data_IF_528227830763
#
_entry.id   IF_528227830763
#
_cell.length_a   1.000
_cell.length_b   1.000
_cell.length_c   1.000
_cell.angle_alpha   90.00
_cell.angle_beta   90.00
_cell.angle_gamma   90.00
#
_symmetry.space_group_name_H-M   'P 1'
#
loop_
_entity.id
_entity.type
_entity.pdbx_description
1 polymer ?
#
# COMPACT_ATOMS: atom_id res chain seq x y z
N UNK A 1 1.14 -21.99 32.51
CA UNK A 1 1.62 -20.55 32.15
C UNK A 1 2.11 -20.62 30.61
N UNK A 2 2.27 -21.93 30.31
CA UNK A 2 3.01 -22.02 28.66
C UNK A 2 2.71 -21.57 27.14
N UNK A 3 1.02 -21.49 26.87
CA UNK A 3 0.53 -21.54 26.01
C UNK A 3 0.32 -19.93 25.43
N UNK A 4 0.56 -18.64 26.59
CA UNK A 4 0.25 -17.33 25.79
C UNK A 4 1.99 -17.08 25.35
N UNK A 5 2.87 -17.60 25.90
CA UNK A 5 4.01 -17.18 25.38
C UNK A 5 4.08 -17.75 23.70
N UNK A 6 4.23 -19.03 23.39
CA UNK A 6 3.87 -19.20 22.15
C UNK A 6 2.97 -18.69 21.03
N UNK A 7 1.83 -18.56 21.34
CA UNK A 7 0.87 -17.61 20.98
C UNK A 7 1.47 -16.31 20.47
N UNK A 8 1.90 -15.90 21.35
CA UNK A 8 2.51 -14.31 21.07
C UNK A 8 3.52 -14.00 20.19
N UNK A 9 4.63 -15.42 20.44
CA UNK A 9 5.60 -15.50 19.53
C UNK A 9 5.55 -15.79 18.38
N UNK A 10 4.29 -16.38 17.86
CA UNK A 10 3.78 -17.16 16.34
C UNK A 10 3.16 -15.75 15.62
N UNK A 11 2.66 -14.92 16.71
CA UNK A 11 1.95 -13.75 15.93
C UNK A 11 2.55 -12.98 15.21
N UNK A 12 3.85 -12.36 15.96
CA UNK A 12 5.11 -11.37 16.09
C UNK A 12 5.81 -12.10 14.60
N UNK A 13 5.82 -13.39 14.79
CA UNK A 13 6.74 -13.93 13.33
C UNK A 13 5.90 -13.91 11.88
N UNK A 14 4.48 -13.37 12.38
CA UNK A 14 3.68 -13.95 10.79
C UNK A 14 3.33 -11.85 10.36
N UNK A 15 2.97 -11.29 11.22
CA UNK A 15 3.26 -9.90 10.91
C UNK A 15 4.80 -9.48 10.02
N UNK A 16 5.78 -9.76 11.23
CA UNK A 16 7.55 -10.00 10.07
C UNK A 16 7.52 -10.35 8.84
N UNK A 17 6.59 -11.62 8.63
CA UNK A 17 6.98 -11.96 7.44
C UNK A 17 6.27 -11.48 6.66
N UNK A 18 4.46 -10.68 6.38
CA UNK A 18 3.84 -10.05 5.66
C UNK A 18 4.98 -8.67 5.66
N UNK A 19 5.34 -8.32 5.98
CA UNK A 19 5.74 -6.70 5.97
C UNK A 19 6.63 -7.10 5.24
N UNK A 20 7.67 -8.26 5.43
CA UNK A 20 9.00 -8.34 4.44
C UNK A 20 8.59 -8.71 3.72
N UNK A 21 7.63 -9.76 2.86
CA UNK A 21 7.17 -10.05 1.76
C UNK A 21 6.57 -8.57 0.69
N UNK A 22 5.90 -7.53 1.71
CA UNK A 22 5.14 -6.52 0.46
C UNK A 22 6.60 -5.56 0.66
N UNK A 23 7.80 -5.90 1.58
CA UNK A 23 8.60 -4.83 1.29
C UNK A 23 9.23 -5.38 -0.06
N UNK A 24 9.92 -7.08 0.01
CA UNK A 24 10.99 -7.30 -1.30
C UNK A 24 10.01 -7.03 -2.53
N UNK A 25 8.57 -7.90 -2.99
CA UNK A 25 7.80 -7.32 -3.40
C UNK A 25 7.54 -6.22 -4.44
N UNK A 26 7.69 -5.00 -3.41
CA UNK A 26 8.09 -3.41 -3.92
C UNK A 26 9.09 -3.33 -4.35
N UNK A 27 10.46 -4.10 -3.63
CA UNK A 27 11.62 -3.64 -4.11
C UNK A 27 11.81 -3.70 -5.40
N UNK A 28 11.50 -5.10 -5.84
CA UNK A 28 11.75 -6.53 -6.80
C UNK A 28 11.09 -5.07 -7.92
N UNK A 29 9.60 -4.30 -7.92
CA UNK A 29 8.81 -3.86 -8.83
C UNK A 29 9.83 -2.52 -9.14
N UNK A 30 10.32 -1.98 -7.86
CA UNK A 30 11.17 -0.59 -8.12
C UNK A 30 12.29 -0.87 -8.61
N UNK A 31 13.02 -2.15 -8.59
CA UNK A 31 14.24 -2.23 -9.77
C UNK A 31 13.77 -2.66 -10.76
N UNK A 32 12.97 -3.12 -10.83
CA UNK A 32 12.50 -3.45 -12.57
C UNK A 32 12.14 -2.39 -13.14
N UNK A 33 11.57 -1.17 -12.59
CA UNK A 33 11.17 -0.16 -13.22
C UNK A 33 12.09 0.59 -13.43
N UNK A 34 13.21 1.07 -12.78
CA UNK A 34 14.46 1.81 -12.81
C UNK A 34 15.25 1.24 -13.95
N UNK A 35 15.61 -0.28 -13.78
CA UNK A 35 15.88 -0.66 -15.31
C UNK A 35 15.66 -1.00 -15.94
N UNK A 36 14.35 -1.03 -16.25
CA UNK A 36 13.60 -0.64 -17.68
C UNK A 36 13.37 0.75 -18.01
N UNK A 37 13.21 1.69 -16.89
CA UNK A 37 13.51 3.28 -17.37
C UNK A 37 14.71 3.21 -18.45
N UNK A 38 16.03 3.05 -17.55
CA UNK A 38 17.16 2.74 -18.14
C UNK A 38 17.77 2.01 -19.48
N UNK A 39 17.30 0.84 -19.65
CA UNK A 39 17.32 -0.12 -20.65
C UNK A 39 16.27 0.51 -21.98
N UNK A 40 15.30 1.36 -21.92
CA UNK A 40 14.33 1.87 -22.61
C UNK A 40 14.52 2.84 -23.66
N UNK A 41 15.79 3.34 -22.34
CA UNK A 41 16.74 4.94 -22.65
C UNK A 41 17.74 4.95 -23.77
N UNK A 42 18.43 4.10 -23.06
CA UNK A 42 19.75 3.19 -23.46
C UNK A 42 19.44 2.31 -24.82
N UNK A 43 19.14 1.46 -24.85
CA UNK A 43 18.62 0.82 -26.28
C UNK A 43 17.79 1.78 -26.91
N UNK A 44 17.36 2.76 -27.11
CA UNK A 44 16.60 3.94 -27.91
C UNK A 44 15.43 3.01 -28.46
N UNK A 45 14.91 2.21 -27.18
CA UNK A 45 13.70 1.33 -28.12
C UNK A 45 12.52 2.62 -28.24
N UNK A 46 12.68 3.88 -27.46
CA UNK A 46 11.78 4.63 -28.23
C UNK A 46 11.41 5.59 -29.05
N UNK A 47 12.64 5.27 -29.84
CA UNK A 47 12.89 5.57 -31.45
C UNK A 47 12.42 4.30 -32.34
N UNK A 48 12.43 2.86 -32.10
CA UNK A 48 12.25 2.28 -33.16
C UNK A 48 10.59 1.78 -33.08
N UNK A 49 10.67 1.00 -34.55
CA UNK A 49 9.17 0.70 -35.00
C UNK A 49 8.42 0.28 -33.95
N UNK A 50 6.82 0.66 -33.93
CA UNK A 50 5.75 0.44 -32.88
C UNK A 50 5.77 -0.44 -32.57
N UNK A 51 6.03 -1.87 -33.42
CA UNK A 51 6.02 -3.38 -33.89
C UNK A 51 6.94 -3.59 -32.03
N UNK A 52 8.36 -3.09 -32.16
CA UNK A 52 9.11 -3.60 -31.47
C UNK A 52 9.17 -3.20 -30.09
N UNK A 53 8.48 -1.79 -29.55
CA UNK A 53 8.34 -1.08 -28.66
C UNK A 53 6.78 -1.94 -27.96
N UNK A 54 6.08 -2.79 -28.46
CA UNK A 54 5.04 -3.40 -28.17
C UNK A 54 5.08 -4.68 -27.73
N UNK A 55 6.18 -5.64 -28.31
CA UNK A 55 7.23 -6.28 -28.13
C UNK A 55 7.84 -6.20 -26.46
N UNK A 56 8.92 -5.17 -26.45
CA UNK A 56 9.17 -4.86 -25.52
C UNK A 56 8.38 -4.93 -24.46
N UNK A 57 7.38 -4.12 -24.47
CA UNK A 57 6.09 -3.74 -23.34
C UNK A 57 5.75 -4.67 -22.79
N UNK A 58 5.26 -5.96 -24.11
CA UNK A 58 4.65 -6.92 -23.40
C UNK A 58 5.56 -7.88 -22.61
N UNK A 59 6.96 -7.72 -22.79
CA UNK A 59 7.69 -9.06 -22.35
C UNK A 59 8.19 -8.15 -20.65
N UNK A 60 7.89 -7.17 -20.88
CA UNK A 60 7.94 -6.11 -19.39
C UNK A 60 6.62 -6.33 -18.26
N UNK A 61 5.43 -6.85 -19.09
CA UNK A 61 4.35 -6.87 -18.30
C UNK A 61 4.12 -8.35 -18.12
N UNK A 62 4.84 -9.34 -18.96
CA UNK A 62 4.69 -10.63 -18.70
C UNK A 62 6.01 -10.73 -16.98
N UNK A 63 7.09 -10.03 -17.18
CA UNK A 63 7.42 -10.03 -15.53
C UNK A 63 7.10 -9.24 -14.51
N UNK A 64 6.36 -8.35 -15.04
CA UNK A 64 5.49 -7.27 -13.78
C UNK A 64 4.52 -7.96 -13.34
N UNK A 65 3.57 -8.23 -14.25
CA UNK A 65 2.36 -9.20 -13.83
C UNK A 65 2.35 -9.66 -12.53
N UNK A 66 2.89 -11.01 -12.36
CA UNK A 66 3.26 -12.04 -11.49
C UNK A 66 3.63 -10.97 -9.67
N UNK A 67 4.28 -9.98 -10.39
CA UNK A 67 4.79 -9.35 -8.74
C UNK A 67 3.20 -7.97 -8.49
N UNK A 68 2.84 -7.62 -9.22
CA UNK A 68 1.46 -7.01 -9.13
C UNK A 68 0.31 -7.86 -8.76
N UNK A 69 0.30 -8.89 -9.06
CA UNK A 69 -0.72 -10.17 -8.66
C UNK A 69 -0.45 -10.31 -7.01
N UNK A 70 1.14 -10.55 -6.56
CA UNK A 70 1.36 -10.72 -5.28
C UNK A 70 1.09 -10.12 -4.50
N UNK A 71 1.41 -8.27 -4.87
CA UNK A 71 1.46 -7.33 -4.39
C UNK A 71 -0.15 -6.94 -3.96
N UNK A 72 -1.11 -7.18 -4.43
CA UNK A 72 -1.96 -7.22 -4.56
C UNK A 72 -2.87 -8.32 -3.50
N UNK A 73 -2.21 -9.64 -3.30
CA UNK A 73 -2.73 -10.49 -2.14
C UNK A 73 -2.34 -10.31 -1.07
N UNK A 74 -1.31 -9.47 -0.91
CA UNK A 74 -0.47 -9.14 0.27
C UNK A 74 -1.48 -7.98 1.08
N UNK A 75 -1.55 -7.12 -0.29
CA UNK A 75 -2.45 -5.84 0.39
C UNK A 75 -3.59 -6.23 1.10
N UNK A 76 -4.28 -7.29 0.12
CA UNK A 76 -5.62 -7.84 0.25
C UNK A 76 -5.52 -8.39 1.97
N UNK A 77 -4.30 -8.82 2.42
CA UNK A 77 -4.43 -9.01 3.83
C UNK A 77 -4.08 -8.37 4.85
N UNK A 78 -3.25 -7.52 4.40
CA UNK A 78 -2.45 -6.50 4.96
C UNK A 78 -3.80 -5.38 5.77
N UNK A 79 -4.00 -5.33 5.37
CA UNK A 79 -5.50 -4.13 5.52
C UNK A 79 -6.43 -5.05 6.86
N UNK A 80 -6.80 -5.52 6.37
CA UNK A 80 -8.31 -6.39 7.21
C UNK A 80 -7.42 -6.45 8.42
N UNK A 81 -6.24 -7.31 8.55
CA UNK A 81 -6.15 -7.35 9.68
C UNK A 81 -5.99 -6.36 11.07
N UNK A 82 -5.52 -4.78 10.55
CA UNK A 82 -5.43 -3.94 11.34
C UNK A 82 -6.52 -3.68 12.26
N UNK A 83 -8.26 -4.05 11.13
CA UNK A 83 -9.25 -4.22 11.70
C UNK A 83 -9.74 -5.25 12.52
N UNK A 84 -9.43 -6.42 11.93
CA UNK A 84 -10.22 -7.45 12.80
C UNK A 84 -9.39 -8.11 13.38
N UNK A 85 -10.26 -9.09 14.44
CA UNK A 85 -9.69 -10.17 15.43
C UNK A 85 -9.30 -11.61 14.24
N UNK A 86 -8.15 -12.06 14.01
CA UNK A 86 -7.84 -13.49 13.50
C UNK A 86 -8.91 -14.07 12.51
N UNK A 87 -10.16 -14.38 13.92
CA UNK A 87 -11.18 -15.16 13.57
C UNK A 87 -12.10 -14.62 12.12
N UNK A 88 -12.26 -13.83 12.41
CA UNK A 88 -13.17 -12.95 11.13
C UNK A 88 -11.93 -12.26 9.87
N UNK A 89 -11.23 -12.26 10.14
CA UNK A 89 -9.48 -11.69 9.33
C UNK A 89 -9.73 -13.24 8.58
N UNK A 90 -10.02 -14.09 8.85
CA UNK A 90 -9.64 -15.52 7.82
C UNK A 90 -10.92 -15.32 7.10
N UNK A 91 -12.51 -15.45 7.96
CA UNK A 91 -13.29 -15.50 7.38
C UNK A 91 -13.65 -14.52 6.14
N UNK A 92 -13.25 -13.55 6.13
CA UNK A 92 -12.91 -12.08 5.38
C UNK A 92 -11.54 -12.59 4.21
N UNK A 93 -10.76 -12.95 4.58
CA UNK A 93 -9.56 -13.35 3.37
C UNK A 93 -10.41 -14.54 2.83
N UNK A 94 -10.89 -15.31 3.03
CA UNK A 94 -11.65 -17.02 2.23
C UNK A 94 -12.65 -16.30 1.49
N UNK A 95 -13.32 -15.09 2.03
CA UNK A 95 -14.77 -14.33 1.42
C UNK A 95 -14.00 -13.54 0.11
N UNK A 96 -12.67 -13.03 0.41
CA UNK A 96 -12.17 -12.03 -1.06
C UNK A 96 -11.48 -12.89 -2.10
N UNK A 97 -11.46 -14.23 -1.36
CA UNK A 97 -10.72 -14.65 -2.37
C UNK A 97 -11.56 -16.05 -2.54
N UNK A 98 -12.62 -16.12 -2.39
CA UNK A 98 -13.82 -16.33 -3.22
C UNK A 98 -14.59 -15.95 -4.64
N UNK A 99 -14.78 -14.40 -4.29
CA UNK A 99 -15.09 -13.62 -4.62
C UNK A 99 -14.47 -13.48 -5.75
N UNK A 100 -13.02 -13.11 -5.81
CA UNK A 100 -12.54 -12.51 -6.69
C UNK A 100 -11.92 -13.45 -7.55
N UNK A 101 -12.18 -14.95 -7.05
CA UNK A 101 -12.07 -16.41 -8.13
C UNK A 101 -13.37 -16.09 -9.01
N UNK A 102 -14.68 -16.31 -8.49
CA UNK A 102 -15.87 -16.07 -9.35
C UNK A 102 -15.79 -15.10 -9.72
N UNK A 103 -15.32 -13.91 -9.79
CA UNK A 103 -15.25 -12.90 -10.02
C UNK A 103 -14.56 -12.72 -11.64
N UNK A 104 -13.26 -13.45 -11.10
CA UNK A 104 -12.12 -13.70 -12.32
C UNK A 104 -12.23 -14.54 -13.43
N UNK A 105 -13.74 -15.76 -13.05
CA UNK A 105 -14.12 -16.52 -13.79
C UNK A 105 -15.17 -16.09 -14.79
N UNK A 106 -15.98 -15.34 -14.59
CA UNK A 106 -17.28 -14.38 -15.44
C UNK A 106 -16.47 -13.70 -15.50
N UNK A 107 -15.95 -12.36 -15.35
CA UNK A 107 -15.17 -10.90 -15.95
C UNK A 107 -13.89 -11.06 -16.05
N UNK A 108 -13.03 -12.03 -16.25
CA UNK A 108 -11.47 -12.30 -16.37
C UNK A 108 -10.62 -12.01 -14.85
N UNK A 109 -9.69 -12.19 -14.96
CA UNK A 109 -8.54 -11.83 -13.42
C UNK A 109 -8.60 -10.88 -13.24
N UNK A 110 -8.54 -9.77 -14.10
CA UNK A 110 -8.28 -8.09 -14.29
C UNK A 110 -9.81 -7.42 -13.34
N UNK A 111 -10.52 -8.19 -13.67
CA UNK A 111 -11.70 -7.94 -13.07
C UNK A 111 -11.92 -7.96 -11.28
N UNK A 112 -11.59 -9.53 -11.39
CA UNK A 112 -11.48 -9.80 -9.56
C UNK A 112 -10.05 -9.15 -9.26
N UNK A 113 -8.90 -8.88 -10.07
CA UNK A 113 -7.98 -8.04 -9.07
C UNK A 113 -8.46 -6.77 -8.39
N UNK A 114 -9.20 -6.25 -9.45
CA UNK A 114 -10.04 -4.50 -9.19
C UNK A 114 -10.94 -4.81 -7.76
N UNK A 115 -11.88 -6.00 -8.08
CA UNK A 115 -12.55 -6.16 -7.16
C UNK A 115 -11.98 -6.50 -5.45
N UNK A 116 -10.53 -7.19 -5.42
CA UNK A 116 -10.02 -7.15 -4.32
C UNK A 116 -9.46 -5.90 -3.93
N UNK A 117 -8.78 -5.38 -5.26
CA UNK A 117 -8.24 -3.97 -4.60
C UNK A 117 -9.02 -2.72 -4.16
N UNK A 118 -10.06 -2.63 -4.62
CA UNK A 118 -11.71 -1.98 -4.91
C UNK A 118 -11.72 -2.29 -2.86
N UNK A 119 -11.91 -3.11 -2.69
CA UNK A 119 -12.59 -3.72 -0.82
C UNK A 119 -11.31 -3.51 -0.09
N UNK A 120 -10.05 -3.94 -0.47
CA UNK A 120 -8.65 -3.24 0.21
C UNK A 120 -9.05 -1.35 0.63
N UNK A 121 -9.50 -0.70 -0.62
CA UNK A 121 -8.87 0.35 -0.71
C UNK A 121 -10.26 1.23 0.28
N UNK A 122 -11.29 0.67 -0.15
CA UNK A 122 -12.38 0.78 0.69
C UNK A 122 -12.20 0.90 2.36
N UNK A 123 -11.72 -0.18 2.51
CA UNK A 123 -11.41 -0.67 4.29
C UNK A 123 -10.15 -0.31 5.00
N UNK A 124 -9.43 0.41 3.81
CA UNK A 124 -7.96 0.98 4.23
C UNK A 124 -8.49 2.96 4.62
N UNK A 125 -9.29 3.13 3.83
CA UNK A 125 -9.97 4.26 3.85
C UNK A 125 -10.67 4.63 5.17
N UNK A 126 -11.09 3.43 5.61
CA UNK A 126 -11.81 3.17 7.04
C UNK A 126 -10.98 3.41 8.26
N UNK A 127 -9.89 2.24 7.74
CA UNK A 127 -8.82 2.55 8.93
C UNK A 127 -7.97 4.08 8.88
N UNK A 128 -7.84 4.53 7.80
CA UNK A 128 -7.36 5.96 8.04
C UNK A 128 -8.32 6.71 8.56
N UNK A 129 -9.65 6.98 7.97
CA UNK A 129 -10.64 7.60 8.91
C UNK A 129 -10.49 7.34 10.84
N UNK A 130 -10.54 6.20 10.87
CA UNK A 130 -10.38 5.90 12.24
C UNK A 130 -9.11 6.08 12.78
N UNK A 131 -7.99 6.56 12.44
CA UNK A 131 -6.72 6.89 12.81
C UNK A 131 -6.64 7.85 12.83
N UNK A 132 -6.79 8.92 11.98
CA UNK A 132 -7.24 10.09 12.30
C UNK A 132 -7.91 11.08 13.30
N UNK A 133 -9.59 10.11 13.73
CA UNK A 133 -10.08 9.77 14.81
C UNK A 133 -9.55 9.73 16.02
N UNK A 134 -8.36 9.16 16.21
CA UNK A 134 -7.71 8.50 17.40
C UNK A 134 -8.09 7.04 18.24
N UNK A 135 -8.94 6.49 17.12
CA UNK A 135 -9.79 5.50 17.61
C UNK A 135 -8.99 4.05 18.05
N UNK A 136 -8.83 3.91 19.53
CA UNK A 136 -8.67 2.63 20.30
C UNK A 136 -8.69 1.55 19.62
N UNK A 137 -9.80 1.46 18.66
CA UNK A 137 -9.75 0.03 18.05
C UNK A 137 -9.33 -0.48 17.57
N UNK A 138 -8.01 0.50 16.92
CA UNK A 138 -7.08 -0.21 15.85
C UNK A 138 -5.95 -0.99 16.11
N UNK A 139 -5.33 -1.91 15.47
CA UNK A 139 -4.59 -3.16 16.27
C UNK A 139 -3.00 -2.62 15.55
N UNK A 140 -2.23 -1.52 16.47
CA UNK A 140 -1.52 -1.30 15.58
C UNK A 140 -0.16 -1.50 16.54
N UNK A 141 1.15 -2.22 16.01
CA UNK A 141 2.38 -2.66 16.64
C UNK A 141 2.71 -1.48 17.32
N UNK A 142 3.10 -0.02 16.92
CA UNK A 142 3.46 1.23 17.62
C UNK A 142 2.13 1.72 18.10
N UNK A 143 2.61 2.48 18.93
CA UNK A 143 1.27 3.19 19.73
C UNK A 143 1.22 4.36 19.42
N UNK A 144 2.21 4.96 18.98
CA UNK A 144 1.99 6.88 19.02
C UNK A 144 1.18 7.26 17.67
N UNK A 145 0.24 7.90 17.80
CA UNK A 145 -0.82 8.78 16.94
C UNK A 145 -0.22 9.03 15.47
N UNK A 146 1.26 9.85 15.62
CA UNK A 146 1.18 10.04 14.28
C UNK A 146 2.16 8.67 13.39
N UNK A 147 2.69 7.73 13.99
CA UNK A 147 2.73 6.33 13.29
C UNK A 147 1.65 5.58 13.11
N UNK A 148 0.58 5.62 13.35
CA UNK A 148 -0.47 5.08 13.19
C UNK A 148 -0.72 5.98 12.14
N UNK A 149 -1.15 6.96 11.57
CA UNK A 149 -1.33 8.05 10.81
C UNK A 149 -0.48 7.88 9.46
N UNK A 150 0.54 7.75 9.62
CA UNK A 150 1.66 7.32 9.32
C UNK A 150 1.43 6.58 8.23
N UNK A 151 1.48 4.81 9.12
CA UNK A 151 1.67 3.65 8.70
C UNK A 151 0.19 3.31 7.91
N UNK A 152 -0.98 4.27 8.02
CA UNK A 152 -2.00 4.12 7.34
C UNK A 152 -1.94 4.51 5.82
N UNK A 153 -1.08 5.98 5.79
CA UNK A 153 -1.25 6.76 5.13
C UNK A 153 -0.39 5.88 3.70
N UNK A 154 1.07 4.85 4.09
CA UNK A 154 1.48 4.55 3.08
C UNK A 154 0.79 3.32 2.83
N UNK A 155 -0.11 2.32 3.54
CA UNK A 155 -1.19 1.91 3.12
C UNK A 155 -1.60 1.84 1.82
N UNK A 156 -2.14 3.81 2.15
CA UNK A 156 -3.29 3.71 1.20
C UNK A 156 -2.42 4.23 0.28
N UNK A 157 -1.82 4.75 0.05
CA UNK A 157 -0.31 5.20 -1.20
C UNK A 157 0.08 3.72 -1.67
N UNK A 158 0.03 2.53 -1.42
CA UNK A 158 0.46 1.46 -1.99
C UNK A 158 -0.78 0.72 -2.48
N UNK A 159 -1.79 0.86 -1.90
CA UNK A 159 -2.96 0.12 -2.81
C UNK A 159 -3.36 1.58 -3.98
N UNK A 160 -3.41 2.39 -3.98
CA UNK A 160 -3.50 3.62 -4.95
C UNK A 160 -2.46 4.03 -6.34
N UNK A 161 -1.30 3.22 -5.32
CA UNK A 161 0.11 2.87 -6.65
C UNK A 161 -0.20 1.87 -7.13
N UNK A 162 -0.91 0.75 -6.68
CA UNK A 162 -1.49 -0.77 -7.80
C UNK A 162 -2.50 -0.18 -8.74
N UNK A 163 -3.58 0.78 -8.02
CA UNK A 163 -4.74 1.41 -8.77
C UNK A 163 -4.27 2.02 -9.89
N UNK A 164 -3.24 2.44 -9.65
CA UNK A 164 -2.89 3.64 -11.09
C UNK A 164 -2.26 3.07 -12.27
N UNK A 165 -1.58 1.76 -11.85
CA UNK A 165 -0.93 1.00 -12.86
C UNK A 165 -2.13 -0.09 -13.72
N UNK A 166 -3.34 0.05 -12.79
CA UNK A 166 -4.42 -0.70 -13.50
C UNK A 166 -5.08 0.31 -14.94
N UNK A 167 -4.67 1.93 -14.31
CA UNK A 167 -6.00 2.71 -15.09
C UNK A 167 -4.30 3.82 -16.20
N UNK A 168 -3.60 2.94 -16.02
CA UNK A 168 -2.38 3.43 -16.71
C UNK A 168 -2.92 4.45 -18.24
N UNK A 169 -4.21 3.30 -19.01
CA UNK A 169 -4.25 3.72 -20.27
C UNK A 169 -5.63 5.28 -19.97
N UNK A 170 -6.04 5.89 -18.84
CA UNK A 170 -6.14 6.99 -18.79
C UNK A 170 -5.68 7.79 -18.29
N UNK A 171 -4.59 8.79 -19.00
CA UNK A 171 -3.67 9.89 -18.89
C UNK A 171 -4.07 10.98 -17.81
N UNK A 172 -5.34 11.47 -17.62
CA UNK A 172 -5.81 11.87 -16.66
C UNK A 172 -5.72 11.76 -14.88
N UNK A 173 -6.72 10.45 -14.79
CA UNK A 173 -6.58 9.52 -13.41
C UNK A 173 -5.34 9.16 -13.35
N UNK A 174 -4.58 8.47 -14.06
CA UNK A 174 -3.18 8.19 -13.81
C UNK A 174 -2.12 9.28 -13.45
N UNK A 175 -2.35 10.41 -13.94
CA UNK A 175 -1.97 11.48 -13.25
C UNK A 175 -2.00 12.43 -11.99
N UNK A 176 -3.41 11.48 -11.50
CA UNK A 176 -4.08 12.06 -10.27
C UNK A 176 -3.75 11.48 -9.69
N UNK A 177 -3.48 10.53 -9.77
CA UNK A 177 -3.37 9.02 -9.09
C UNK A 177 -2.21 8.94 -8.44
N UNK A 178 -1.30 9.03 -9.63
CA UNK A 178 0.47 9.10 -8.99
C UNK A 178 0.56 10.55 -8.00
N UNK A 179 0.41 11.60 -8.21
CA UNK A 179 0.48 12.64 -7.10
C UNK A 179 -0.34 12.31 -5.81
N UNK A 180 -1.49 11.92 -5.61
CA UNK A 180 -2.19 11.57 -4.52
C UNK A 180 -1.36 10.29 -3.97
N UNK A 181 -0.88 9.44 -4.59
CA UNK A 181 0.10 8.20 -4.51
C UNK A 181 1.24 8.52 -4.00
N UNK A 182 1.82 9.42 -4.19
CA UNK A 182 3.22 10.57 -4.07
C UNK A 182 3.08 10.93 -2.94
N UNK A 183 2.38 11.89 -2.50
CA UNK A 183 1.95 12.67 -1.36
C UNK A 183 1.18 11.82 -0.44
N UNK A 184 0.32 10.89 -0.23
CA UNK A 184 0.18 9.74 0.67
C UNK A 184 1.25 9.12 0.82
N UNK A 185 2.39 8.44 0.20
CA UNK A 185 3.50 7.71 0.90
C UNK A 185 4.41 8.32 1.44
N UNK A 186 4.69 9.61 0.95
CA UNK A 186 5.86 10.80 1.86
C UNK A 186 5.11 10.96 2.77
N UNK A 187 4.32 11.79 2.52
CA UNK A 187 3.66 12.23 4.02
C UNK A 187 3.47 10.89 4.92
N UNK A 188 3.19 9.76 4.43
CA UNK A 188 3.39 8.54 5.13
C UNK A 188 4.47 8.18 6.09
N UNK A 189 5.86 8.59 5.19
CA UNK A 189 6.96 7.79 5.60
C UNK A 189 7.34 9.23 6.60
N UNK A 190 7.30 10.26 6.45
CA UNK A 190 7.47 11.43 7.21
C UNK A 190 6.89 11.39 8.44
N UNK A 191 5.63 11.07 8.48
CA UNK A 191 4.73 10.67 10.09
C UNK A 191 5.00 9.40 10.69
N UNK A 192 5.65 8.68 10.02
CA UNK A 192 6.36 7.00 11.03
C UNK A 192 7.71 7.06 10.99
N UNK A 193 8.66 8.06 10.48
CA UNK A 193 9.71 8.39 10.99
C UNK A 193 10.59 9.31 11.88
N UNK A 194 9.56 10.50 11.62
CA UNK A 194 9.63 11.79 12.23
C UNK A 194 8.49 12.32 13.08
N UNK A 195 7.68 11.05 13.50
CA UNK A 195 6.83 11.20 14.28
C UNK A 195 6.96 11.95 15.65
N UNK A 196 8.62 12.54 16.31
CA UNK A 196 8.48 12.77 17.76
C UNK A 196 9.07 14.55 16.97
N UNK A 197 9.80 14.42 15.94
CA UNK A 197 10.04 16.29 15.34
C UNK A 197 8.52 16.82 15.26
N UNK A 198 7.74 16.26 14.46
CA UNK A 198 6.37 16.87 14.24
C UNK A 198 5.55 16.71 15.39
N UNK A 199 5.67 16.28 16.77
CA UNK A 199 4.98 16.49 17.54
C UNK A 199 5.80 17.65 18.74
N UNK A 200 6.73 17.50 18.01
CA UNK A 200 7.87 19.10 18.63
C UNK A 200 7.07 20.29 18.30
N UNK A 201 7.34 20.24 16.64
CA UNK A 201 6.78 21.25 16.10
C UNK A 201 5.62 21.84 16.22
N UNK A 202 4.35 20.84 16.35
CA UNK A 202 2.71 20.93 16.62
C UNK A 202 2.66 21.71 18.32
N UNK A 203 3.82 21.31 19.35
CA UNK A 203 3.64 21.78 20.38
C UNK A 203 4.21 23.38 20.46
N UNK A 204 5.28 23.45 19.88
CA UNK A 204 5.75 24.60 19.59
C UNK A 204 5.58 26.04 19.00
N UNK A 205 4.45 25.16 18.42
CA UNK A 205 3.22 26.22 17.73
C UNK A 205 2.43 26.97 18.91
N UNK A 206 2.08 26.04 19.82
CA UNK A 206 1.18 26.50 20.88
C UNK A 206 1.76 26.91 21.95
N UNK A 207 2.93 27.05 22.17
CA UNK A 207 3.71 28.14 23.25
C UNK A 207 4.24 29.35 22.79
N UNK A 208 3.63 29.62 21.66
CA UNK A 208 4.31 31.35 21.33
C UNK A 208 3.03 32.29 22.30
N UNK A 209 3.52 32.60 23.41
CA UNK A 209 2.38 33.75 23.67
C UNK A 209 2.38 34.82 22.97
N UNK A 210 1.30 35.68 22.74
CA UNK A 210 1.00 36.30 21.79
C UNK A 210 1.84 37.67 22.58
N UNK A 211 3.06 38.28 21.63
CA UNK A 211 4.22 39.03 22.01
C UNK A 211 2.78 40.34 21.79
N UNK A 212 2.85 41.06 23.61
CA UNK A 212 2.40 42.45 23.66
C UNK A 212 3.26 43.26 22.90
N UNK A 213 3.08 44.18 22.04
CA UNK A 213 3.49 45.15 21.31
C UNK A 213 3.42 46.07 22.22
N UNK A 214 4.49 47.22 22.82
CA UNK A 214 4.49 48.22 23.38
C UNK A 214 3.49 50.06 23.09
#
# INVERSE_FOLDING_TARGET
MTSSSKAAKAKSSSDFHLILATTVVLGLISAICVWGMFYFKLARIHEMAPVVKAAWMNRMNGIVAPLIIALILLLGICVPKRLLPTVWLNRFSILLIVTALVTSWFAGVKTGLLVVLAAALILQTVVLFMAIGGSSYLNFEKKGYWVRIGSSLIHLGLILFVLDLFFHRQQTLHLLLFWITTGATVLGMIFCFYAESVVKLISAKKDKPAEVQP
#
